data_IF_254848615255
#
_entry.id   IF_254848615255
#
_cell.length_a   1.000
_cell.length_b   1.000
_cell.length_c   1.000
_cell.angle_alpha   90.00
_cell.angle_beta   90.00
_cell.angle_gamma   90.00
#
_symmetry.space_group_name_H-M   'P 1'
#
loop_
_entity.id
_entity.type
_entity.pdbx_description
1 polymer ?
#
# COMPACT_ATOMS: atom_id res chain seq x y z
N UNK A 1 -7.87 30.46 -11.99
CA UNK A 1 -7.67 29.23 -12.00
C UNK A 1 -8.02 28.40 -10.68
N UNK A 2 -8.95 27.04 -10.68
CA UNK A 2 -9.10 26.50 -9.88
C UNK A 2 -8.21 25.43 -9.86
N UNK A 3 -7.73 25.21 -8.22
CA UNK A 3 -6.84 23.89 -8.17
C UNK A 3 -7.28 23.44 -6.77
N UNK A 4 -6.51 21.65 -7.23
CA UNK A 4 -7.16 21.11 -6.28
C UNK A 4 -5.33 20.09 -5.77
N UNK A 5 -5.27 19.39 -4.70
CA UNK A 5 -4.59 18.11 -4.61
C UNK A 5 -4.55 16.93 -5.41
N UNK A 6 -3.37 16.71 -5.98
CA UNK A 6 -3.14 15.25 -7.10
C UNK A 6 -3.73 14.04 -6.48
N UNK A 7 -4.13 14.29 -4.72
CA UNK A 7 -4.07 13.13 -4.16
C UNK A 7 -2.55 12.14 -3.90
N UNK A 8 -3.31 11.00 -2.97
CA UNK A 8 -1.99 10.48 -1.81
C UNK A 8 -0.60 9.91 -3.01
N UNK A 9 -1.14 9.73 -4.60
CA UNK A 9 -0.54 9.37 -5.53
C UNK A 9 0.41 10.36 -5.69
N UNK A 10 0.65 11.42 -5.57
CA UNK A 10 1.25 12.69 -5.79
C UNK A 10 2.68 12.37 -5.12
N UNK A 11 2.53 11.51 -3.85
CA UNK A 11 3.93 11.53 -3.40
C UNK A 11 5.18 11.14 -4.14
N UNK A 12 5.18 10.26 -5.19
CA UNK A 12 6.18 9.50 -5.95
C UNK A 12 6.43 11.01 -6.64
N UNK A 13 6.12 11.47 -7.30
CA UNK A 13 6.48 13.29 -7.98
C UNK A 13 6.64 14.02 -7.45
N UNK A 14 6.52 13.94 -5.81
CA UNK A 14 6.63 15.35 -4.96
C UNK A 14 8.17 15.09 -4.24
N UNK A 15 8.22 13.38 -4.10
CA UNK A 15 9.64 13.26 -3.78
C UNK A 15 10.83 13.23 -4.75
N UNK A 16 10.46 13.37 -5.61
CA UNK A 16 11.39 13.08 -6.79
C UNK A 16 11.82 14.98 -7.26
N UNK A 17 10.74 15.56 -7.37
CA UNK A 17 10.91 17.02 -7.56
C UNK A 17 11.77 17.57 -6.34
N UNK A 18 11.58 17.38 -5.61
CA UNK A 18 11.82 17.69 -4.28
C UNK A 18 13.39 17.33 -3.86
N UNK A 19 13.88 16.29 -4.64
CA UNK A 19 15.08 15.97 -4.81
C UNK A 19 15.31 14.76 -3.48
N UNK A 20 14.19 14.10 -2.62
CA UNK A 20 14.55 13.91 -0.98
C UNK A 20 14.69 12.37 -1.25
N UNK A 21 14.85 11.97 -2.44
CA UNK A 21 15.06 10.55 -2.52
C UNK A 21 17.49 10.50 -2.32
N UNK A 22 17.66 11.95 -3.19
CA UNK A 22 19.20 11.72 -2.57
C UNK A 22 19.19 12.08 -1.16
N UNK A 23 18.51 13.19 -0.45
CA UNK A 23 18.54 13.97 0.52
C UNK A 23 18.47 12.26 1.62
N UNK A 24 17.88 11.30 1.66
CA UNK A 24 17.59 9.91 2.54
C UNK A 24 18.59 9.05 1.77
N UNK A 25 18.91 9.07 0.36
CA UNK A 25 19.93 8.55 0.57
C UNK A 25 20.98 8.65 0.81
N UNK A 26 21.63 10.07 1.27
CA UNK A 26 22.87 10.71 2.05
C UNK A 26 22.50 10.18 3.30
N UNK A 27 22.02 10.45 3.66
CA UNK A 27 21.30 9.98 5.24
C UNK A 27 21.95 8.64 5.54
N UNK A 28 21.58 7.48 4.88
CA UNK A 28 21.79 6.16 4.54
C UNK A 28 20.30 5.42 5.25
N UNK A 29 19.15 6.30 5.30
CA UNK A 29 18.28 5.60 5.12
C UNK A 29 17.59 4.73 3.86
N UNK A 30 17.15 4.00 4.51
CA UNK A 30 16.85 2.40 3.63
C UNK A 30 15.04 2.08 3.36
N UNK A 31 14.58 2.52 4.20
CA UNK A 31 13.11 2.07 4.17
C UNK A 31 12.39 3.28 4.74
N UNK A 32 11.48 3.36 3.85
CA UNK A 32 10.12 4.41 4.13
C UNK A 32 8.83 4.14 4.89
N UNK A 33 8.65 4.37 5.99
CA UNK A 33 7.04 4.22 6.59
C UNK A 33 6.53 5.17 6.04
N UNK A 34 5.29 5.12 5.61
CA UNK A 34 4.37 5.70 4.51
C UNK A 34 2.66 5.39 5.37
N UNK A 35 2.22 6.65 6.63
CA UNK A 35 0.90 6.60 6.92
C UNK A 35 0.02 7.65 6.66
N UNK A 36 -0.86 7.38 7.05
CA UNK A 36 -2.40 8.39 7.20
C UNK A 36 -2.49 9.21 8.39
N UNK A 37 -2.38 9.97 8.33
CA UNK A 37 -2.48 11.28 9.13
C UNK A 37 -3.80 11.50 9.99
N UNK A 38 -4.60 10.60 9.71
CA UNK A 38 -6.29 10.40 10.28
C UNK A 38 -6.11 9.55 11.56
N UNK A 39 -5.21 8.39 10.96
CA UNK A 39 -4.76 7.36 12.60
C UNK A 39 -4.37 7.93 13.69
N UNK A 40 -4.96 8.15 14.58
CA UNK A 40 -4.36 8.85 15.90
C UNK A 40 -3.67 7.57 16.71
N UNK A 41 -4.21 5.79 16.10
CA UNK A 41 -3.41 5.05 16.48
C UNK A 41 -2.44 4.29 15.77
N UNK A 42 -1.87 5.02 15.16
CA UNK A 42 -0.36 4.71 14.06
C UNK A 42 0.31 4.24 15.23
N UNK A 43 1.68 3.55 14.82
CA UNK A 43 2.37 3.12 15.06
C UNK A 43 3.67 3.54 14.48
N UNK A 44 4.10 5.02 14.45
CA UNK A 44 5.05 5.93 13.47
C UNK A 44 6.78 4.87 13.56
N UNK A 45 6.67 4.02 13.13
CA UNK A 45 8.54 3.28 12.71
C UNK A 45 8.05 2.28 13.52
N UNK A 46 7.31 1.58 13.27
CA UNK A 46 6.85 0.45 14.07
C UNK A 46 8.18 -0.38 14.04
N UNK A 47 8.76 -0.81 15.14
CA UNK A 47 10.30 -2.00 14.78
C UNK A 47 9.35 -3.24 14.47
N UNK A 48 8.33 -3.64 14.88
CA UNK A 48 7.89 -5.08 14.70
C UNK A 48 7.87 -5.25 13.60
N UNK A 49 6.53 -4.33 12.65
CA UNK A 49 6.91 -4.33 11.26
C UNK A 49 7.94 -3.97 10.40
N UNK A 50 8.93 -3.52 11.12
CA UNK A 50 10.05 -2.88 10.29
C UNK A 50 11.40 -4.21 10.12
N UNK A 51 10.44 -4.99 11.49
CA UNK A 51 11.72 -6.29 11.54
C UNK A 51 11.20 -7.30 10.76
N UNK A 52 10.16 -7.39 11.24
CA UNK A 52 8.79 -8.29 9.79
C UNK A 52 9.39 -8.13 8.25
N UNK A 53 9.67 -6.86 8.15
CA UNK A 53 9.74 -6.56 6.80
C UNK A 53 11.02 -6.44 6.16
N UNK A 54 11.95 -6.86 7.12
CA UNK A 54 13.32 -6.85 6.98
C UNK A 54 13.59 -8.35 6.30
N UNK A 55 12.92 -9.30 7.43
CA UNK A 55 13.43 -10.27 7.88
C UNK A 55 12.69 -10.78 6.27
N UNK A 56 11.83 -10.77 5.96
CA UNK A 56 10.83 -11.41 4.49
C UNK A 56 12.14 -10.70 3.20
N UNK A 57 12.28 -9.73 3.64
CA UNK A 57 13.69 -9.07 2.48
C UNK A 57 12.68 -8.78 1.12
N UNK A 58 11.53 -8.05 1.44
CA UNK A 58 10.62 -7.30 0.40
C UNK A 58 10.85 -6.10 0.00
N UNK A 59 10.00 -5.34 -1.01
CA UNK A 59 10.28 -4.05 -1.19
C UNK A 59 9.37 -3.68 -0.98
N UNK A 60 7.70 -3.99 -0.98
CA UNK A 60 6.89 -3.50 -0.43
C UNK A 60 6.66 -4.50 0.41
N UNK A 61 5.25 -3.27 1.21
CA UNK A 61 4.56 -4.15 2.51
C UNK A 61 3.74 -3.21 3.29
N UNK A 62 2.21 -3.60 3.86
CA UNK A 62 1.11 -3.27 4.39
C UNK A 62 1.03 -3.72 5.34
N UNK A 63 0.38 -2.76 6.47
CA UNK A 63 -0.11 -3.25 7.58
C UNK A 63 -1.46 -3.48 6.51
N UNK A 64 -2.88 -4.28 6.92
CA UNK A 64 -3.97 -4.03 7.12
C UNK A 64 -4.55 -4.39 8.03
N UNK A 65 -5.93 -4.58 8.33
CA UNK A 65 -7.29 -4.91 8.87
C UNK A 65 -7.83 -5.75 8.81
N UNK A 66 -8.85 -6.57 9.55
CA UNK A 66 -9.66 -7.75 8.78
C UNK A 66 -11.29 -6.36 8.69
N UNK A 67 -11.58 -6.63 7.58
CA UNK A 67 -12.76 -5.56 7.33
C UNK A 67 -13.96 -6.45 8.33
N UNK A 68 -14.72 -5.81 8.52
CA UNK A 68 -15.76 -5.96 10.19
C UNK A 68 -17.11 -6.16 9.44
N UNK A 69 -17.53 -5.59 8.34
CA UNK A 69 -18.55 -6.30 7.75
C UNK A 69 -18.31 -5.96 6.08
N UNK A 70 -19.74 -6.51 5.17
CA UNK A 70 -19.34 -6.46 3.73
C UNK A 70 -19.17 -5.09 2.97
N UNK A 71 -20.15 -4.07 4.06
CA UNK A 71 -20.36 -3.14 3.29
C UNK A 71 -19.28 -1.80 4.26
N UNK A 72 -18.70 -2.13 4.76
CA UNK A 72 -17.28 -1.02 4.98
C UNK A 72 -16.94 -0.44 3.81
N UNK A 73 -16.92 0.71 3.65
CA UNK A 73 -16.45 1.93 2.89
C UNK A 73 -14.73 1.69 3.32
N UNK A 74 -13.98 0.62 2.79
CA UNK A 74 -12.78 0.78 2.86
C UNK A 74 -11.97 -0.02 1.78
N UNK A 75 -11.14 0.59 1.03
CA UNK A 75 -10.49 -0.47 -0.09
C UNK A 75 -9.79 -1.85 0.43
N UNK A 76 -9.79 -2.73 -0.44
CA UNK A 76 -9.24 -4.45 -0.18
C UNK A 76 -8.20 -4.63 -0.36
N UNK A 77 -6.98 -5.01 -0.32
CA UNK A 77 -6.06 -5.89 -1.17
C UNK A 77 -6.68 -7.18 -1.94
N UNK A 78 -6.24 -7.38 -3.53
CA UNK A 78 -7.02 -8.24 -4.13
C UNK A 78 -6.17 -8.71 -5.44
N UNK A 79 -5.61 -9.99 -5.48
CA UNK A 79 -4.80 -10.56 -6.10
C UNK A 79 -5.74 -10.77 -7.95
N UNK A 80 -5.06 -9.79 -8.63
CA UNK A 80 -5.59 -9.76 -9.83
C UNK A 80 -5.39 -11.65 -10.50
N UNK A 81 -5.81 -12.16 -10.61
CA UNK A 81 -5.97 -13.92 -10.87
C UNK A 81 -4.80 -14.47 -10.48
N UNK A 82 -4.31 -15.89 -10.70
CA UNK A 82 -3.32 -16.78 -10.09
C UNK A 82 -1.89 -16.02 -10.70
N UNK A 83 -1.36 -15.79 -9.59
CA UNK A 83 0.23 -15.47 -10.08
C UNK A 83 0.46 -14.02 -10.10
N UNK A 84 -0.82 -13.28 -10.27
CA UNK A 84 -1.08 -11.87 -10.70
C UNK A 84 -0.43 -11.03 -9.65
N UNK A 85 -0.61 -9.87 -9.97
CA UNK A 85 0.24 -8.46 -8.85
C UNK A 85 -0.80 -8.21 -7.47
N UNK A 86 -0.59 -7.93 -6.86
CA UNK A 86 -1.78 -7.51 -5.53
C UNK A 86 -1.64 -6.01 -5.87
N UNK A 87 -3.27 -5.85 -5.58
CA UNK A 87 -4.06 -4.13 -6.03
C UNK A 87 -4.42 -4.05 -5.00
N UNK A 88 -4.89 -2.77 -4.34
CA UNK A 88 -5.81 -2.14 -3.59
C UNK A 88 -7.35 -2.02 -4.53
N UNK A 89 -8.45 -2.39 -4.13
CA UNK A 89 -9.40 -2.16 -4.96
C UNK A 89 -10.42 -1.53 -4.11
N UNK A 90 -10.91 0.01 -4.19
CA UNK A 90 -11.61 0.77 -3.50
C UNK A 90 -12.71 0.54 -3.40
N UNK A 91 -13.60 0.33 -2.34
CA UNK A 91 -14.73 0.20 -1.98
C UNK A 91 -16.09 0.77 -3.00
N UNK A 92 -15.86 1.78 -3.59
CA UNK A 92 -16.77 2.34 -4.88
C UNK A 92 -16.50 1.52 -6.08
N UNK A 93 -15.56 1.06 -6.17
CA UNK A 93 -15.09 -0.07 -7.86
C UNK A 93 -15.07 -1.17 -6.74
N UNK A 94 -15.32 -1.92 -6.05
CA UNK A 94 -15.97 -3.47 -5.68
C UNK A 94 -17.37 -3.90 -5.75
N UNK A 95 -17.77 -5.06 -6.74
CA UNK A 95 -18.42 -5.67 -6.87
C UNK A 95 -19.96 -6.13 -5.42
N UNK A 96 -21.01 -5.00 -5.13
CA UNK A 96 -21.32 -5.77 -3.83
C UNK A 96 -21.43 -7.34 -3.74
N UNK A 97 -21.66 -8.28 -4.57
CA UNK A 97 -21.48 -9.50 -4.34
C UNK A 97 -20.39 -9.80 -4.44
N UNK A 98 -18.81 -9.43 -4.99
CA UNK A 98 -17.58 -9.88 -4.32
C UNK A 98 -17.27 -9.18 -2.73
N UNK A 99 -18.34 -8.04 -2.52
CA UNK A 99 -17.77 -7.58 -1.05
C UNK A 99 -18.19 -8.56 0.14
N UNK A 100 -19.71 -9.08 -0.42
CA UNK A 100 -19.98 -9.95 0.36
C UNK A 100 -19.79 -11.14 0.18
N UNK A 101 -18.52 -11.58 -0.63
CA UNK A 101 -18.13 -13.19 -1.02
C UNK A 101 -17.81 -13.58 -0.02
N UNK A 102 -18.13 -15.32 0.58
CA UNK A 102 -17.44 -16.07 1.76
C UNK A 102 -16.99 -16.64 0.97
N UNK A 103 -15.62 -17.01 1.62
CA UNK A 103 -14.59 -17.90 1.44
C UNK A 103 -15.13 -19.32 2.11
N UNK A 104 -16.00 -20.60 1.55
CA UNK A 104 -16.25 -21.55 2.40
C UNK A 104 -15.41 -22.52 2.98
N UNK A 105 -14.31 -22.57 3.17
CA UNK A 105 -13.50 -23.10 4.34
C UNK A 105 -13.09 -22.08 5.80
N UNK A 106 -12.92 -20.98 5.14
CA UNK A 106 -12.40 -20.23 6.49
C UNK A 106 -13.80 -19.71 7.25
N UNK A 107 -15.30 -19.48 6.43
CA UNK A 107 -16.24 -18.71 6.62
C UNK A 107 -16.26 -17.08 6.89
N UNK A 108 -15.27 -16.82 6.31
CA UNK A 108 -15.09 -15.28 6.32
C UNK A 108 -15.42 -14.60 5.01
N UNK A 109 -15.02 -13.71 5.20
CA UNK A 109 -14.68 -12.75 3.47
C UNK A 109 -14.17 -13.00 2.81
N UNK A 110 -14.13 -13.64 1.30
CA UNK A 110 -13.06 -13.38 0.69
C UNK A 110 -12.50 -12.38 0.35
N UNK A 111 -12.65 -11.03 0.34
CA UNK A 111 -12.22 -9.72 0.26
C UNK A 111 -12.23 -8.97 1.52
N UNK A 112 -11.28 -9.57 2.61
CA UNK A 112 -11.57 -9.10 4.08
C UNK A 112 -10.21 -8.61 4.10
N UNK A 113 -8.76 -7.74 3.55
CA UNK A 113 -7.91 -7.34 3.95
C UNK A 113 -8.06 -5.89 3.40
N UNK A 114 -8.35 -5.05 4.51
CA UNK A 114 -8.76 -3.90 4.31
C UNK A 114 -6.96 -2.82 4.16
N UNK A 115 -7.16 -1.68 3.24
CA UNK A 115 -6.50 -1.16 3.37
C UNK A 115 -5.99 0.55 4.28
N UNK A 116 -5.55 -0.22 5.45
CA UNK A 116 -5.29 1.14 6.41
C UNK A 116 -4.69 2.27 6.31
N UNK A 117 -3.73 2.47 4.92
CA UNK A 117 -3.04 3.30 4.68
C UNK A 117 -1.40 3.32 5.56
N UNK A 118 -1.22 2.03 5.88
CA UNK A 118 -0.10 1.82 6.42
C UNK A 118 1.03 1.42 5.39
N UNK A 119 2.06 1.73 5.13
CA UNK A 119 2.90 0.85 3.60
C UNK A 119 4.67 0.99 4.33
N UNK A 120 5.09 0.01 4.17
CA UNK A 120 6.20 0.42 3.70
C UNK A 120 7.29 0.15 2.59
N UNK A 121 7.89 0.68 2.68
CA UNK A 121 8.66 0.67 1.49
C UNK A 121 10.33 0.21 1.33
N UNK A 122 11.24 -0.03 0.45
CA UNK A 122 12.67 0.08 0.59
C UNK A 122 13.02 1.22 -0.08
N UNK A 123 13.52 2.23 0.08
CA UNK A 123 13.92 3.64 -0.75
C UNK A 123 14.11 3.31 -1.81
N UNK A 124 15.09 2.17 -2.47
CA UNK A 124 15.96 2.12 -3.90
C UNK A 124 14.18 1.42 -4.60
N UNK A 125 13.11 0.77 -4.27
CA UNK A 125 12.24 0.61 -4.91
C UNK A 125 11.59 1.73 -5.16
N UNK A 126 11.09 2.79 -4.08
CA UNK A 126 10.42 4.02 -4.00
C UNK A 126 10.99 4.50 -4.78
N UNK A 127 12.30 4.63 -5.24
CA UNK A 127 12.88 5.79 -6.60
C UNK A 127 12.86 4.89 -7.30
N UNK A 128 12.86 3.59 -7.93
CA UNK A 128 12.56 3.12 -9.30
C UNK A 128 11.02 3.20 -9.67
N UNK A 129 10.31 3.42 -8.50
CA UNK A 129 8.58 3.40 -8.92
C UNK A 129 8.80 5.19 -9.61
N UNK A 130 9.21 6.24 -8.35
CA UNK A 130 9.11 7.18 -9.17
C UNK A 130 9.48 8.04 -10.35
N UNK A 131 11.21 7.08 -11.11
CA UNK A 131 11.43 7.17 -11.94
C UNK A 131 10.82 6.31 -13.41
N UNK A 132 10.57 5.20 -12.89
CA UNK A 132 9.60 4.32 -13.79
C UNK A 132 7.96 4.79 -14.37
N UNK A 133 7.18 6.07 -13.49
CA UNK A 133 6.30 6.69 -14.00
C UNK A 133 6.66 7.48 -14.68
N UNK A 134 7.50 7.49 -15.58
CA UNK A 134 7.89 8.29 -16.81
C UNK A 134 7.31 7.54 -18.18
N UNK A 135 7.65 6.48 -17.89
CA UNK A 135 7.53 5.15 -18.99
C UNK A 135 6.29 4.43 -19.86
N UNK A 136 5.33 4.41 -18.85
CA UNK A 136 3.82 3.84 -18.63
C UNK A 136 2.60 4.56 -17.82
N UNK A 137 1.94 4.64 -17.65
CA UNK A 137 1.05 4.87 -16.94
C UNK A 137 0.23 3.46 -16.33
N UNK A 138 1.07 2.17 -16.66
CA UNK A 138 0.27 1.31 -15.75
C UNK A 138 1.01 1.53 -14.65
N UNK A 139 -0.11 1.65 -13.95
CA UNK A 139 -0.58 0.98 -12.43
C UNK A 139 1.37 0.30 -11.88
N UNK A 140 1.84 1.14 -11.34
CA UNK A 140 3.12 0.38 -10.46
C UNK A 140 2.93 -0.42 -9.71
N UNK A 141 3.24 -1.76 -9.91
CA UNK A 141 2.95 -2.67 -9.48
C UNK A 141 3.49 -3.24 -8.22
N UNK A 142 2.62 -3.28 -7.15
CA UNK A 142 3.12 -3.65 -5.61
C UNK A 142 3.22 -4.46 -5.20
N UNK A 143 4.04 -5.10 -5.71
CA UNK A 143 4.30 -7.42 -5.19
C UNK A 143 4.42 -6.86 -3.54
N UNK A 144 3.09 -7.26 -3.02
CA UNK A 144 2.65 -7.36 -2.02
C UNK A 144 3.06 -8.78 -1.39
N UNK A 145 4.16 -9.29 -0.83
CA UNK A 145 4.71 -10.93 -0.64
C UNK A 145 4.27 -10.99 1.13
N UNK A 146 3.91 -10.25 1.39
CA UNK A 146 3.06 -10.42 2.94
C UNK A 146 1.95 -8.95 3.31
N UNK A 147 1.52 -9.58 4.34
CA UNK A 147 0.08 -9.07 4.85
C UNK A 147 0.19 -9.25 6.26
N UNK A 148 0.28 -8.32 6.99
CA UNK A 148 0.28 -8.85 8.86
C UNK A 148 -1.00 -8.41 9.23
N UNK A 149 -1.48 -9.03 9.75
CA UNK A 149 -2.76 -8.78 10.54
C UNK A 149 -2.11 -9.35 11.99
#
# INVERSE_FOLDING_TARGET
VAKAPDGNGGLYSALKSSKLFEDMATRGIKYIDCYGVDNALVRVADPTFLGYFIDKGVSAGAKVVRKAYPQEKVGVFVRRGKGGPLTVVEYSELDPSLASAINQETGRLRFCWSNVCLHMFTLDFLNQVANGLEKDSVLVMLSFSYMLC
#
